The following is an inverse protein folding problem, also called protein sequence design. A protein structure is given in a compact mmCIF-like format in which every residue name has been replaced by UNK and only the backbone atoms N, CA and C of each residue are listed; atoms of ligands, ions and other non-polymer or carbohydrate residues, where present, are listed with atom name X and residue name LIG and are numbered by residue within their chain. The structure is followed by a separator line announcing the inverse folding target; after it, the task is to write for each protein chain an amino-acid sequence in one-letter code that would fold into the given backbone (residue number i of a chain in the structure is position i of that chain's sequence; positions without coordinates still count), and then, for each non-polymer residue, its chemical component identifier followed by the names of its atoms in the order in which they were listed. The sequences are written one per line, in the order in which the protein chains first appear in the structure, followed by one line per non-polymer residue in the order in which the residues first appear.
data_IF_815601934400
#
_entry.id   IF_815601934400
#
_cell.length_a   1.000
_cell.length_b   1.000
_cell.length_c   1.000
_cell.angle_alpha   90.00
_cell.angle_beta   90.00
_cell.angle_gamma   90.00
#
_symmetry.space_group_name_H-M   'P 1'
#
loop_
_entity.id
_entity.type
_entity.pdbx_description
1 polymer ?
#
# COMPACT_ATOMS: atom_id res chain seq x y z
N UNK A 1 -26.13 17.60 -17.13
CA UNK A 1 -24.80 18.57 -17.91
C UNK A 1 -23.82 18.84 -16.81
N UNK A 2 -22.92 17.28 -17.35
CA UNK A 2 -21.17 17.26 -16.71
C UNK A 2 -20.72 19.00 -17.80
N UNK A 3 -20.11 19.98 -16.48
CA UNK A 3 -19.36 21.01 -17.35
C UNK A 3 -18.17 20.46 -17.50
N UNK A 4 -17.82 20.76 -18.87
CA UNK A 4 -16.60 20.72 -19.54
C UNK A 4 -15.64 21.54 -18.94
N UNK A 5 -14.73 21.19 -17.79
CA UNK A 5 -14.15 21.80 -17.18
C UNK A 5 -12.77 21.68 -18.27
N UNK A 6 -12.51 22.77 -18.74
CA UNK A 6 -11.18 23.01 -19.20
C UNK A 6 -9.73 22.81 -18.75
N UNK A 7 -8.84 21.78 -18.98
CA UNK A 7 -7.78 21.63 -18.40
C UNK A 7 -6.64 22.54 -18.72
N UNK A 8 -7.35 23.81 -18.99
CA UNK A 8 -6.43 24.70 -18.86
C UNK A 8 -5.97 25.29 -17.63
N UNK A 9 -6.67 25.11 -16.50
CA UNK A 9 -6.14 25.53 -15.35
C UNK A 9 -6.31 24.45 -14.44
N UNK A 10 -4.77 24.26 -13.97
CA UNK A 10 -4.55 23.64 -13.16
C UNK A 10 -5.67 24.11 -11.26
N UNK A 11 -6.40 23.51 -10.74
CA UNK A 11 -6.89 23.99 -9.55
C UNK A 11 -5.66 24.70 -8.86
N UNK A 12 -5.83 25.45 -8.41
CA UNK A 12 -4.78 26.62 -7.28
C UNK A 12 -5.42 25.94 -6.05
N UNK A 13 -6.53 25.67 -5.07
CA UNK A 13 -6.68 24.94 -3.92
C UNK A 13 -7.32 23.51 -3.91
N UNK A 14 -7.33 22.80 -3.13
CA UNK A 14 -8.42 21.85 -2.44
C UNK A 14 -8.52 22.16 -1.06
N UNK A 15 -9.40 21.96 -0.72
CA UNK A 15 -9.93 21.49 0.79
C UNK A 15 -9.82 19.94 1.40
N UNK A 16 -9.50 19.49 2.72
CA UNK A 16 -8.97 18.23 3.46
C UNK A 16 -10.17 18.46 4.37
N UNK A 17 -10.74 17.18 4.14
CA UNK A 17 -11.90 16.78 5.07
C UNK A 17 -11.15 15.37 5.73
N UNK A 18 -11.15 15.16 7.22
CA UNK A 18 -10.72 14.20 7.92
C UNK A 18 -12.02 13.53 8.76
N UNK A 19 -11.81 12.43 8.86
CA UNK A 19 -12.50 11.69 9.73
C UNK A 19 -11.71 11.50 10.74
N UNK A 20 -12.30 11.94 11.94
CA UNK A 20 -11.24 12.13 13.39
C UNK A 20 -11.65 10.34 13.88
N UNK A 21 -10.36 10.26 15.06
CA UNK A 21 -10.86 9.02 15.63
C UNK A 21 -12.32 8.20 15.77
N UNK A 22 -12.75 7.12 15.89
CA UNK A 22 -13.75 7.19 16.20
C UNK A 22 -15.11 7.74 15.36
N UNK A 23 -14.98 8.66 14.43
CA UNK A 23 -16.32 9.08 13.67
C UNK A 23 -16.40 8.65 12.56
N UNK A 24 -17.72 8.59 12.63
CA UNK A 24 -18.15 8.01 11.13
C UNK A 24 -18.52 9.05 10.14
N UNK A 25 -18.43 10.06 10.15
CA UNK A 25 -18.21 11.52 9.73
C UNK A 25 -17.66 12.33 8.91
N UNK A 26 -17.17 12.92 8.45
CA UNK A 26 -15.59 13.71 8.21
C UNK A 26 -15.93 15.15 8.31
N UNK A 27 -15.65 16.17 9.33
CA UNK A 27 -15.40 17.72 9.29
C UNK A 27 -13.69 18.26 7.97
N UNK A 28 -14.25 19.24 8.02
CA UNK A 28 -13.44 20.21 6.76
C UNK A 28 -12.14 20.38 7.61
N UNK A 29 -10.61 20.18 8.12
CA UNK A 29 -9.66 20.25 8.71
C UNK A 29 -9.03 21.47 8.03
N UNK A 30 -8.87 21.67 6.72
CA UNK A 30 -8.22 22.94 6.45
C UNK A 30 -8.32 22.72 4.93
N UNK A 31 -7.16 23.87 4.42
CA UNK A 31 -6.44 23.76 2.63
C UNK A 31 -5.48 23.61 2.54
N UNK A 32 -5.18 23.14 1.41
CA UNK A 32 -3.86 23.17 0.64
C UNK A 32 -4.01 24.26 -0.56
N UNK A 33 -3.28 24.97 -0.56
CA UNK A 33 -3.05 26.05 -1.90
C UNK A 33 -1.54 26.23 -2.29
N UNK A 34 -2.04 26.38 -3.68
CA UNK A 34 -0.54 26.08 -4.24
C UNK A 34 0.55 27.70 -4.10
N UNK A 35 1.29 27.43 -4.13
CA UNK A 35 2.77 28.51 -4.58
C UNK A 35 3.46 28.02 -5.15
N UNK A 36 3.24 28.36 -6.28
CA UNK A 36 4.96 27.74 -7.66
C UNK A 36 4.62 26.25 -7.78
N UNK A 37 5.62 26.15 -7.42
CA UNK A 37 5.83 24.47 -7.28
C UNK A 37 5.49 24.07 -6.11
N UNK A 38 5.31 24.71 -5.18
CA UNK A 38 4.79 23.58 -3.70
C UNK A 38 3.33 24.27 -3.51
N UNK A 39 2.81 22.94 -2.34
CA UNK A 39 1.67 23.06 -1.89
C UNK A 39 2.03 23.65 -0.59
N UNK A 40 1.09 24.53 -0.02
CA UNK A 40 1.17 25.07 1.66
C UNK A 40 -0.30 24.35 1.96
N UNK A 41 -0.18 23.74 3.48
CA UNK A 41 -1.41 23.30 4.04
C UNK A 41 -1.76 24.68 4.70
N UNK A 42 -2.91 24.68 5.42
CA UNK A 42 -3.41 25.79 6.31
C UNK A 42 -4.50 24.74 7.22
N UNK A 43 -4.74 24.84 8.24
CA UNK A 43 -5.49 24.58 9.34
C UNK A 43 -6.62 25.63 9.01
N UNK A 44 -8.38 25.07 9.04
CA UNK A 44 -9.90 26.11 9.28
C UNK A 44 -8.73 26.41 10.86
N UNK A 45 -9.79 27.67 11.16
CA UNK A 45 -9.85 28.00 12.71
C UNK A 45 -10.78 27.08 12.78
N UNK A 46 -12.52 27.35 12.45
CA UNK A 46 -13.20 26.61 12.60
C UNK A 46 -12.81 25.20 13.04
N UNK A 47 -11.42 24.24 12.38
CA UNK A 47 -10.72 23.03 13.05
C UNK A 47 -10.09 23.02 14.81
N UNK A 48 -9.21 24.55 14.15
CA UNK A 48 -8.18 24.47 15.49
C UNK A 48 -9.33 24.78 16.73
N UNK A 49 -10.21 25.27 16.66
CA UNK A 49 -10.94 25.64 18.23
C UNK A 49 -11.75 24.55 18.28
N UNK A 50 -11.62 23.07 17.58
CA UNK A 50 -12.57 22.30 18.49
C UNK A 50 -11.70 21.18 19.12
N UNK A 51 -12.44 20.79 20.39
CA UNK A 51 -11.95 20.16 21.84
C UNK A 51 -11.08 18.89 20.96
N UNK A 52 -11.93 18.50 19.57
CA UNK A 52 -11.77 17.12 19.75
C UNK A 52 -10.77 17.08 18.15
N UNK A 53 -9.66 18.17 17.87
CA UNK A 53 -8.98 18.38 16.61
C UNK A 53 -7.91 17.15 17.24
N UNK A 54 -7.39 17.13 15.60
CA UNK A 54 -5.74 15.63 16.28
C UNK A 54 -5.41 16.96 14.77
N UNK A 55 -3.89 16.29 15.29
CA UNK A 55 -2.77 16.99 14.13
C UNK A 55 -3.13 15.79 13.20
N UNK A 56 -3.07 16.11 11.32
CA UNK A 56 -3.33 15.19 9.84
C UNK A 56 -1.91 14.08 10.65
N UNK A 57 -1.01 14.15 10.70
CA UNK A 57 -0.37 14.48 11.20
C UNK A 57 1.33 15.19 11.95
N UNK A 58 1.58 14.91 13.54
CA UNK A 58 1.59 15.86 14.04
C UNK A 58 3.61 16.84 13.28
N UNK A 59 4.78 16.01 12.80
CA UNK A 59 5.86 15.85 12.58
C UNK A 59 5.76 16.93 11.13
N UNK A 60 4.68 16.65 10.59
CA UNK A 60 4.46 17.25 9.13
C UNK A 60 3.40 18.61 9.13
N UNK A 61 2.85 18.31 10.34
CA UNK A 61 1.22 19.68 9.90
C UNK A 61 0.76 19.30 11.38
N UNK A 62 1.72 20.09 12.21
CA UNK A 62 1.65 20.45 13.26
C UNK A 62 0.03 21.09 13.61
N UNK A 63 -0.77 20.88 14.74
CA UNK A 63 -2.00 21.79 15.31
C UNK A 63 -1.48 23.63 14.89
N UNK A 64 -1.29 24.01 14.45
CA UNK A 64 -0.88 25.06 14.31
C UNK A 64 -1.66 26.66 13.15
N UNK A 65 -1.91 27.45 13.50
CA UNK A 65 -2.43 28.81 12.60
C UNK A 65 -1.33 29.17 11.23
N UNK A 66 -1.66 29.83 10.31
CA UNK A 66 -1.06 30.03 9.14
C UNK A 66 -0.76 28.79 7.83
N UNK A 67 0.14 29.06 7.46
CA UNK A 67 0.74 28.40 6.05
C UNK A 67 1.81 27.44 6.36
N UNK A 68 1.52 25.78 6.49
CA UNK A 68 2.61 25.13 7.00
C UNK A 68 2.95 24.66 5.41
N UNK A 69 4.24 24.57 5.08
CA UNK A 69 5.30 24.45 3.84
C UNK A 69 5.47 23.11 3.95
N UNK A 70 5.45 21.85 2.65
CA UNK A 70 5.71 20.58 3.15
C UNK A 70 7.38 20.89 3.52
N UNK A 71 7.98 19.63 4.09
CA UNK A 71 9.13 19.32 4.31
C UNK A 71 10.59 19.44 3.10
N UNK A 72 11.21 19.89 3.07
CA UNK A 72 12.52 20.32 2.54
C UNK A 72 12.18 18.75 1.18
N UNK A 73 12.49 18.97 0.05
CA UNK A 73 12.52 19.09 -1.07
C UNK A 73 10.62 18.11 -1.41
N UNK A 74 9.77 18.35 -0.83
CA UNK A 74 9.08 18.00 -0.64
C UNK A 74 7.95 18.78 -1.49
N UNK A 75 7.34 18.66 -2.70
CA UNK A 75 5.44 19.88 -3.43
C UNK A 75 4.63 19.64 -2.48
N UNK A 76 4.50 18.80 -1.49
CA UNK A 76 2.92 18.83 -0.94
C UNK A 76 3.75 17.88 0.20
N UNK A 77 2.76 18.02 1.34
CA UNK A 77 3.11 17.31 2.97
C UNK A 77 2.95 15.57 2.56
N UNK A 78 3.68 14.74 3.23
CA UNK A 78 3.69 12.97 2.88
C UNK A 78 2.58 12.94 3.28
N UNK A 79 2.27 12.78 4.88
CA UNK A 79 0.45 12.91 4.89
C UNK A 79 -0.50 13.09 4.44
N UNK A 80 -0.28 13.79 3.76
CA UNK A 80 -1.39 14.47 2.50
C UNK A 80 -1.28 13.76 1.28
N UNK A 81 -0.05 12.96 0.40
CA UNK A 81 0.16 12.67 -0.12
C UNK A 81 0.13 11.07 -0.41
N UNK A 82 0.05 10.91 0.59
CA UNK A 82 -0.12 9.22 0.85
C UNK A 82 -1.62 8.95 0.81
N UNK A 83 -2.78 9.93 0.59
CA UNK A 83 -4.34 9.90 0.17
C UNK A 83 -4.56 10.32 -1.08
N UNK A 84 -3.45 10.16 -1.98
CA UNK A 84 -2.93 10.41 -3.50
C UNK A 84 -3.25 9.22 -3.98
N UNK A 85 -3.95 9.24 -5.43
CA UNK A 85 -3.72 7.76 -6.29
C UNK A 85 -2.26 7.45 -6.82
N UNK A 86 -2.06 6.26 -7.03
CA UNK A 86 -1.17 6.32 -7.51
C UNK A 86 -1.06 5.93 -9.42
N UNK A 87 0.13 5.08 -9.80
CA UNK A 87 0.39 5.02 -10.99
C UNK A 87 -0.99 4.75 -11.61
N UNK A 88 -2.02 3.47 -11.22
CA UNK A 88 -2.86 2.84 -11.40
C UNK A 88 -4.16 3.79 -11.62
N UNK A 89 -4.67 4.78 -10.21
CA UNK A 89 -5.57 5.37 -10.29
C UNK A 89 -5.21 6.81 -11.30
N UNK A 90 -3.94 7.27 -11.37
CA UNK A 90 -3.96 7.88 -12.44
C UNK A 90 -3.94 7.89 -13.27
N UNK A 91 -3.74 6.52 -14.19
CA UNK A 91 -4.04 5.85 -15.10
C UNK A 91 -5.83 6.22 -15.95
N UNK A 92 -6.21 5.67 -14.74
CA UNK A 92 -7.94 5.69 -14.59
C UNK A 92 -8.19 7.07 -14.82
N UNK A 93 -7.83 7.98 -14.27
CA UNK A 93 -8.25 9.49 -14.03
C UNK A 93 -7.53 9.77 -15.76
N UNK A 94 -6.28 9.47 -16.12
CA UNK A 94 -6.61 10.01 -18.03
C UNK A 94 -7.03 9.27 -18.59
N UNK A 95 -7.48 8.16 -18.16
CA UNK A 95 -8.57 7.39 -19.22
C UNK A 95 -9.65 8.40 -19.68
N UNK A 96 -10.13 8.69 -18.11
CA UNK A 96 -11.80 9.25 -17.67
C UNK A 96 -11.38 10.56 -18.77
N UNK A 97 -10.23 11.41 -18.05
CA UNK A 97 -10.42 12.95 -18.47
C UNK A 97 -10.13 13.00 -20.38
N UNK A 98 -8.77 12.03 -20.85
CA UNK A 98 -8.55 12.13 -22.42
C UNK A 98 -9.06 11.64 -22.97
N UNK A 99 -9.68 10.28 -22.68
CA UNK A 99 -10.06 9.19 -23.68
C UNK A 99 -9.31 8.45 -24.45
N UNK A 100 -9.22 8.20 -25.72
CA UNK A 100 -8.43 7.60 -25.83
C UNK A 100 -6.67 7.73 -26.27
N UNK A 101 -7.11 9.32 -26.12
CA UNK A 101 -5.66 10.23 -26.08
C UNK A 101 -4.64 9.96 -25.03
N UNK A 102 -5.48 9.46 -23.73
CA UNK A 102 -4.61 8.86 -22.27
C UNK A 102 -3.87 7.53 -22.38
N UNK A 103 -4.01 6.71 -23.20
CA UNK A 103 -3.26 5.86 -23.76
C UNK A 103 -1.25 6.24 -23.75
N UNK A 104 -1.25 7.65 -24.76
CA UNK A 104 0.37 8.24 -25.24
C UNK A 104 0.38 9.13 -24.27
N UNK A 105 -0.82 9.47 -23.16
CA UNK A 105 -0.47 10.42 -22.20
C UNK A 105 0.40 10.48 -20.94
N UNK A 106 1.63 11.05 -20.54
CA UNK A 106 2.50 11.05 -19.23
C UNK A 106 1.80 11.09 -18.01
N UNK A 107 1.57 10.25 -17.32
CA UNK A 107 1.12 10.15 -15.97
C UNK A 107 1.70 11.20 -15.32
N UNK A 108 2.88 11.46 -15.34
CA UNK A 108 3.91 12.44 -14.90
C UNK A 108 2.69 13.69 -15.06
N UNK A 109 2.54 14.54 -16.14
CA UNK A 109 1.76 15.25 -16.75
C UNK A 109 0.59 15.68 -16.31
N UNK A 110 0.21 14.75 -14.85
CA UNK A 110 -1.03 15.47 -14.21
C UNK A 110 -1.03 15.92 -13.18
N UNK A 111 -1.37 17.27 -12.60
CA UNK A 111 -0.63 17.80 -11.26
C UNK A 111 -1.65 17.46 -9.77
N UNK A 112 -0.86 17.47 -9.02
CA UNK A 112 -1.34 16.18 -7.94
C UNK A 112 -2.45 16.69 -7.42
N UNK A 113 -2.88 18.18 -7.49
CA UNK A 113 -4.22 18.47 -7.05
C UNK A 113 -5.07 18.33 -7.77
N UNK A 114 -4.87 18.30 -8.99
CA UNK A 114 -5.41 17.34 -10.05
C UNK A 114 -6.22 16.13 -9.48
N UNK A 115 -5.32 15.37 -9.51
CA UNK A 115 -5.27 13.76 -8.86
C UNK A 115 -6.33 13.57 -7.50
N UNK A 116 -6.04 14.53 -6.66
CA UNK A 116 -6.18 14.84 -5.78
C UNK A 116 -8.11 15.05 -5.41
N UNK A 117 -8.57 15.54 -6.29
CA UNK A 117 -9.89 16.25 -6.79
C UNK A 117 -10.39 15.57 -7.53
N UNK A 118 -9.65 14.99 -8.96
CA UNK A 118 -10.75 13.97 -9.74
C UNK A 118 -10.41 12.40 -9.29
N UNK A 119 -10.13 12.48 -8.02
CA UNK A 119 -10.03 10.97 -7.42
C UNK A 119 -11.36 10.61 -6.49
N UNK A 120 -11.48 9.02 -6.04
CA UNK A 120 -12.73 8.73 -5.60
C UNK A 120 -12.71 9.24 -4.00
N UNK A 121 -13.86 9.03 -3.20
CA UNK A 121 -13.58 9.50 -2.09
C UNK A 121 -13.34 8.72 -0.79
N UNK A 122 -13.38 7.15 -1.60
CA UNK A 122 -13.12 6.49 -0.35
C UNK A 122 -11.06 6.23 -0.63
N UNK A 123 -10.48 6.28 -0.22
CA UNK A 123 -8.83 6.48 -0.27
C UNK A 123 -8.41 6.19 0.87
N UNK A 124 -7.19 5.62 0.66
CA UNK A 124 -6.91 5.06 2.07
C UNK A 124 -6.61 5.84 2.84
N UNK A 125 -6.33 5.53 4.45
CA UNK A 125 -6.94 5.84 5.43
C UNK A 125 -7.52 6.90 5.67
N UNK A 126 -7.63 8.20 6.23
CA UNK A 126 -9.08 9.15 7.18
C UNK A 126 -9.42 10.27 6.05
N UNK A 127 -7.97 10.73 5.48
CA UNK A 127 -8.52 11.91 4.20
C UNK A 127 -9.40 12.02 3.38
N UNK A 128 -10.14 13.08 2.89
CA UNK A 128 -10.67 12.83 1.67
C UNK A 128 -10.34 14.16 0.83
N UNK A 129 -10.50 14.97 -0.48
CA UNK A 129 -10.32 16.16 -1.08
C UNK A 129 -11.39 16.80 -1.83
N UNK A 130 -11.79 17.80 -1.39
CA UNK A 130 -13.01 18.52 -2.38
C UNK A 130 -12.47 19.85 -2.13
N UNK A 131 -13.32 20.25 -3.50
CA UNK A 131 -13.65 22.08 -3.78
C UNK A 131 -13.74 22.81 -2.61
N UNK A 132 -14.65 22.36 -2.33
CA UNK A 132 -15.19 23.26 -0.97
C UNK A 132 -15.12 23.00 0.18
N UNK A 133 -15.06 24.00 1.28
CA UNK A 133 -15.52 23.48 2.21
C UNK A 133 -16.78 23.81 3.40
N UNK A 134 -17.82 23.47 2.21
CA UNK A 134 -18.59 23.94 2.73
C UNK A 134 -19.78 22.61 3.08
N UNK A 135 -20.15 21.92 2.25
CA UNK A 135 -20.70 20.37 2.32
C UNK A 135 -19.84 19.78 1.92
N UNK A 136 -19.44 18.50 2.45
CA UNK A 136 -18.81 17.24 2.30
C UNK A 136 -19.96 16.49 1.03
N UNK A 137 -19.47 16.18 0.08
CA UNK A 137 -19.74 15.49 -1.04
C UNK A 137 -19.18 14.24 -1.34
N UNK A 138 -19.32 13.29 -0.72
CA UNK A 138 -18.78 11.97 -1.35
C UNK A 138 -18.81 11.38 -3.08
N UNK A 139 -18.07 11.46 -3.18
CA UNK A 139 -17.59 10.82 -4.91
C UNK A 139 -17.37 8.85 -4.92
N UNK A 140 -18.69 8.79 -4.55
CA UNK A 140 -18.77 7.31 -4.39
C UNK A 140 -19.65 6.82 -5.83
N UNK A 141 -18.82 5.39 -6.31
CA UNK A 141 -19.73 5.03 -7.39
C UNK A 141 -20.88 4.09 -7.40
N UNK A 142 -21.75 2.87 -7.92
CA UNK A 142 -22.62 2.94 -8.01
C UNK A 142 -22.43 1.44 -7.78
N UNK A 143 -22.86 0.41 -7.44
CA UNK A 143 -22.52 -1.25 -6.51
C UNK A 143 -22.18 -1.40 -8.09
N UNK A 144 -21.37 -2.47 -8.76
CA UNK A 144 -20.80 -2.85 -9.79
C UNK A 144 -20.07 -4.33 -9.03
N UNK A 145 -20.56 -5.20 -10.18
CA UNK A 145 -20.26 -6.06 -9.94
C UNK A 145 -18.62 -6.77 -9.97
N UNK A 146 -17.88 -7.52 -9.85
CA UNK A 146 -16.64 -8.15 -10.06
C UNK A 146 -16.39 -8.39 -11.64
N UNK A 147 -17.22 -8.79 -12.32
CA UNK A 147 -16.75 -9.05 -13.71
C UNK A 147 -16.93 -7.19 -14.44
N UNK A 148 -17.31 -6.77 -13.77
CA UNK A 148 -17.68 -5.38 -15.06
C UNK A 148 -16.82 -4.28 -14.11
N UNK A 149 -15.97 -4.73 -13.19
CA UNK A 149 -15.03 -3.97 -12.92
C UNK A 149 -13.52 -4.65 -13.35
N UNK A 150 -13.86 -6.35 -13.61
CA UNK A 150 -12.79 -6.62 -14.31
C UNK A 150 -12.77 -5.89 -15.81
N UNK A 151 -13.35 -6.30 -16.68
CA UNK A 151 -13.54 -5.84 -18.06
C UNK A 151 -13.40 -4.34 -17.95
N UNK A 152 -13.68 -3.22 -16.67
CA UNK A 152 -13.09 -2.07 -16.96
C UNK A 152 -11.98 -1.86 -16.83
N UNK A 153 -11.19 -2.67 -15.85
CA UNK A 153 -9.64 -2.80 -15.46
C UNK A 153 -8.89 -2.79 -16.83
N UNK A 154 -9.35 -3.95 -17.43
CA UNK A 154 -8.90 -4.16 -18.83
C UNK A 154 -9.14 -3.37 -20.18
N UNK A 155 -10.11 -2.56 -20.26
CA UNK A 155 -10.67 -1.63 -21.22
C UNK A 155 -8.93 -0.32 -20.65
N UNK A 156 -9.10 -0.07 -19.63
CA UNK A 156 -8.08 0.80 -19.00
C UNK A 156 -6.65 0.84 -19.41
N UNK A 157 -6.14 -0.57 -19.36
CA UNK A 157 -5.18 -1.15 -19.59
C UNK A 157 -5.17 -1.21 -21.34
N UNK A 158 -5.69 -0.97 -21.75
CA UNK A 158 -6.03 -1.54 -23.39
C UNK A 158 -6.03 0.28 -24.36
N UNK A 159 -6.28 0.94 -23.17
CA UNK A 159 -6.29 2.16 -23.45
C UNK A 159 -8.04 2.92 -24.01
N UNK A 160 -8.77 1.43 -24.22
CA UNK A 160 -10.21 1.67 -24.54
C UNK A 160 -10.75 3.00 -23.46
N UNK A 161 -11.42 4.12 -24.07
CA UNK A 161 -12.46 4.43 -23.20
C UNK A 161 -13.53 3.90 -22.52
N UNK A 162 -13.82 4.01 -21.49
CA UNK A 162 -14.83 3.46 -20.39
C UNK A 162 -16.33 4.21 -20.99
N UNK A 163 -17.53 3.60 -20.79
CA UNK A 163 -18.66 3.54 -20.73
C UNK A 163 -19.00 4.40 -19.04
N UNK A 164 -19.93 5.68 -19.52
CA UNK A 164 -19.89 6.34 -17.85
C UNK A 164 -20.25 5.71 -16.96
N UNK A 165 -20.82 4.07 -17.24
CA UNK A 165 -21.50 3.59 -15.77
C UNK A 165 -20.37 2.61 -15.44
N UNK A 166 -19.65 2.05 -16.82
CA UNK A 166 -17.99 1.09 -16.15
C UNK A 166 -16.61 2.35 -15.56
N UNK A 167 -17.12 4.16 -16.30
CA UNK A 167 -15.97 4.82 -15.35
C UNK A 167 -16.79 5.14 -14.08
N UNK A 168 -17.96 5.20 -13.83
CA UNK A 168 -18.46 5.45 -12.74
C UNK A 168 -18.07 4.01 -11.38
N UNK A 169 -18.21 3.04 -12.39
CA UNK A 169 -17.87 1.69 -11.53
C UNK A 169 -16.74 1.73 -11.10
N UNK A 170 -15.46 1.88 -11.81
CA UNK A 170 -13.67 2.12 -11.35
C UNK A 170 -13.59 3.09 -11.03
N UNK A 171 -14.10 4.33 -11.10
CA UNK A 171 -14.06 5.67 -10.21
C UNK A 171 -13.37 5.24 -8.91
N UNK A 172 -13.88 4.18 -7.82
CA UNK A 172 -13.38 3.80 -6.90
C UNK A 172 -11.98 3.25 -6.72
N UNK A 173 -11.15 2.57 -7.21
CA UNK A 173 -10.29 2.22 -7.44
C UNK A 173 -9.08 3.32 -7.76
N UNK A 174 -9.72 4.29 -8.52
CA UNK A 174 -8.26 5.61 -8.75
C UNK A 174 -8.15 6.36 -7.42
N UNK A 175 -8.57 5.80 -5.95
CA UNK A 175 -7.89 6.52 -5.01
C UNK A 175 -6.95 5.28 -3.94
N UNK A 176 -6.50 4.48 -4.56
CA UNK A 176 -6.20 3.19 -4.42
C UNK A 176 -4.88 3.12 -4.92
N UNK A 177 -3.85 2.90 -3.92
CA UNK A 177 -2.43 2.53 -3.87
C UNK A 177 -2.06 1.58 -4.96
N UNK A 178 -0.61 1.46 -5.55
CA UNK A 178 0.06 0.52 -6.13
C UNK A 178 -0.26 0.68 -7.91
N UNK A 179 0.52 0.54 -8.82
CA UNK A 179 0.20 -0.12 -10.22
C UNK A 179 -0.15 -0.64 -11.13
N UNK A 180 -0.78 -2.13 -10.16
CA UNK A 180 -1.87 -3.04 -11.04
C UNK A 180 -3.04 -2.67 -10.86
N UNK A 181 -3.95 -3.12 -11.58
CA UNK A 181 -4.96 -2.97 -12.30
C UNK A 181 -5.62 -3.52 -10.63
N UNK A 182 -6.55 -2.82 -10.08
CA UNK A 182 -7.46 -3.04 -8.78
C UNK A 182 -8.87 -2.12 -8.87
N UNK A 183 -9.81 -2.43 -8.12
CA UNK A 183 -11.25 -1.93 -7.87
C UNK A 183 -11.39 -1.93 -6.24
N UNK A 184 -12.17 -1.03 -5.82
CA UNK A 184 -12.97 -1.38 -4.30
C UNK A 184 -14.38 -2.23 -4.32
N UNK A 185 -14.54 -3.16 -3.57
CA UNK A 185 -15.87 -3.75 -3.19
C UNK A 185 -16.20 -3.85 -2.19
N UNK A 186 -17.34 -3.31 -1.78
CA UNK A 186 -18.37 -3.45 -0.64
C UNK A 186 -18.65 -4.95 -0.32
N UNK A 187 -18.66 -5.76 0.34
CA UNK A 187 -19.39 -7.01 0.63
C UNK A 187 -19.94 -6.73 2.47
N UNK A 188 -21.36 -6.80 2.90
CA UNK A 188 -22.01 -6.67 3.67
C UNK A 188 -21.15 -6.03 4.39
N UNK A 189 -20.29 -6.04 5.46
CA UNK A 189 -19.47 -5.86 6.38
C UNK A 189 -18.16 -5.77 6.35
N UNK A 190 -18.09 -5.74 4.99
CA UNK A 190 -16.67 -5.79 4.63
C UNK A 190 -16.20 -4.85 3.86
N UNK A 191 -15.37 -3.86 3.52
CA UNK A 191 -14.53 -3.45 2.30
C UNK A 191 -13.39 -4.02 1.82
N UNK A 192 -13.28 -4.15 0.37
CA UNK A 192 -12.50 -5.55 0.02
C UNK A 192 -11.40 -4.17 -1.29
N UNK A 193 -10.21 -4.75 -1.81
CA UNK A 193 -9.45 -4.17 -2.60
C UNK A 193 -9.29 -5.42 -3.37
N UNK A 194 -10.40 -5.34 -4.25
CA UNK A 194 -9.89 -6.56 -5.89
C UNK A 194 -8.83 -6.01 -6.58
N UNK A 195 -7.71 -7.01 -6.56
CA UNK A 195 -6.71 -7.28 -7.83
C UNK A 195 -6.77 -7.66 -8.93
N UNK A 196 -6.37 -7.45 -9.72
CA UNK A 196 -6.49 -8.06 -11.26
C UNK A 196 -5.42 -8.33 -11.55
N UNK A 197 -5.05 -9.10 -12.66
CA UNK A 197 -3.79 -9.60 -13.56
C UNK A 197 -3.92 -8.81 -14.51
N UNK A 198 -3.11 -8.31 -14.84
CA UNK A 198 -2.09 -7.35 -16.04
C UNK A 198 -2.30 -8.00 -17.15
N UNK A 199 -2.22 -7.58 -18.18
CA UNK A 199 -1.86 -8.02 -19.59
C UNK A 199 -0.75 -8.06 -20.03
N UNK A 200 -0.03 -7.97 -19.35
CA UNK A 200 1.54 -7.83 -18.91
C UNK A 200 2.40 -8.74 -18.00
N UNK A 201 1.39 -9.69 -17.53
CA UNK A 201 1.82 -10.28 -16.56
C UNK A 201 2.11 -11.99 -17.18
N UNK A 202 3.86 -12.43 -16.65
CA UNK A 202 3.95 -13.35 -17.40
C UNK A 202 3.87 -14.55 -16.57
N UNK A 203 3.31 -15.01 -15.54
CA UNK A 203 2.83 -15.55 -14.69
C UNK A 203 1.54 -15.70 -13.76
N UNK A 204 0.59 -15.91 -12.99
CA UNK A 204 -0.51 -15.71 -12.16
C UNK A 204 -0.03 -14.75 -11.06
N UNK A 205 0.44 -13.56 -11.20
CA UNK A 205 1.02 -12.60 -9.82
C UNK A 205 -0.44 -12.69 -9.06
N UNK A 206 -1.53 -12.94 -9.81
CA UNK A 206 -2.81 -12.88 -8.37
C UNK A 206 -2.65 -14.01 -7.32
N UNK A 207 -2.71 -15.25 -7.70
CA UNK A 207 -2.40 -16.34 -7.64
C UNK A 207 -1.10 -16.48 -6.43
N UNK A 208 0.23 -15.67 -6.75
CA UNK A 208 1.36 -15.50 -6.10
C UNK A 208 1.53 -14.80 -4.86
N UNK A 209 0.58 -13.59 -4.89
CA UNK A 209 0.44 -12.72 -3.92
C UNK A 209 -0.29 -13.32 -3.01
N UNK A 210 -1.70 -13.57 -3.30
CA UNK A 210 -2.75 -14.84 -2.77
C UNK A 210 -2.05 -15.64 -1.42
N UNK A 211 -0.95 -16.82 -2.03
CA UNK A 211 0.07 -17.71 -1.74
C UNK A 211 1.09 -17.12 -0.78
N UNK A 212 1.27 -15.89 -1.11
CA UNK A 212 2.36 -15.08 0.07
C UNK A 212 1.71 -14.87 1.18
N UNK A 213 0.72 -14.23 1.38
CA UNK A 213 -0.60 -13.45 2.34
C UNK A 213 -0.77 -14.22 3.25
N UNK A 214 -1.35 -15.56 2.59
CA UNK A 214 -1.79 -16.59 3.68
C UNK A 214 -0.22 -17.58 4.33
N UNK A 215 0.50 -17.87 3.41
CA UNK A 215 1.48 -17.78 3.96
C UNK A 215 2.54 -16.94 5.27
N UNK A 216 2.40 -15.88 4.99
CA UNK A 216 3.04 -14.61 5.89
C UNK A 216 1.92 -15.02 7.22
N UNK A 217 0.55 -15.04 6.89
CA UNK A 217 -0.40 -15.02 8.13
C UNK A 217 0.20 -16.85 8.78
N UNK A 218 0.53 -17.54 7.94
CA UNK A 218 0.64 -19.13 8.89
C UNK A 218 1.95 -18.73 9.19
N UNK A 219 2.66 -18.17 8.84
CA UNK A 219 3.91 -17.59 9.46
C UNK A 219 4.12 -17.12 10.66
N UNK A 220 3.29 -16.53 11.27
CA UNK A 220 2.64 -15.45 12.12
C UNK A 220 2.70 -14.30 12.47
N UNK A 221 3.20 -13.39 11.00
CA UNK A 221 2.70 -12.61 11.31
C UNK A 221 1.18 -11.78 11.00
N UNK A 222 1.20 -10.53 11.55
CA UNK A 222 0.30 -9.76 11.34
C UNK A 222 -0.46 -9.38 10.10
N UNK A 223 -0.79 -10.18 8.88
CA UNK A 223 -1.07 -10.03 7.25
C UNK A 223 -2.52 -9.56 7.45
N UNK A 224 -2.88 -8.54 6.23
CA UNK A 224 -4.41 -8.06 5.83
C UNK A 224 -4.92 -9.69 5.38
N UNK A 225 -6.52 -9.79 5.92
CA UNK A 225 -6.84 -11.20 5.25
C UNK A 225 -7.08 -10.90 3.69
N UNK A 226 -6.92 -12.32 3.00
CA UNK A 226 -7.05 -12.23 1.50
C UNK A 226 -7.88 -13.52 1.13
N UNK A 227 -8.86 -13.35 0.14
CA UNK A 227 -9.30 -14.15 -0.53
C UNK A 227 -9.45 -14.57 -1.83
N UNK A 228 -9.27 -15.66 -2.11
CA UNK A 228 -9.04 -15.49 -3.99
C UNK A 228 -10.41 -15.73 -4.17
N UNK A 229 -10.97 -14.86 -5.54
CA UNK A 229 -12.08 -15.40 -6.24
C UNK A 229 -12.01 -15.67 -7.79
N UNK A 230 -12.65 -16.39 -8.58
CA UNK A 230 -12.68 -16.91 -10.08
C UNK A 230 -14.35 -16.17 -10.33
N UNK A 231 -13.72 -15.40 -11.55
CA UNK A 231 -15.06 -14.46 -12.68
C UNK A 231 -14.47 -14.36 -13.59
N UNK A 232 -14.97 -14.62 -14.19
CA UNK A 232 -14.84 -14.66 -15.97
C UNK A 232 -13.49 -15.14 -16.45
N UNK A 233 -13.42 -16.63 -15.40
CA UNK A 233 -12.42 -17.60 -16.23
C UNK A 233 -11.17 -16.92 -15.35
N UNK A 234 -11.04 -15.89 -14.69
CA UNK A 234 -9.60 -14.83 -14.21
C UNK A 234 -9.49 -15.15 -13.03
N UNK A 235 -8.48 -15.31 -12.23
CA UNK A 235 -8.46 -15.32 -10.80
C UNK A 235 -8.32 -13.44 -10.25
N UNK A 236 -9.27 -13.51 -9.24
CA UNK A 236 -9.29 -12.05 -8.43
C UNK A 236 -8.54 -12.13 -7.38
N UNK A 237 -7.70 -11.40 -6.63
CA UNK A 237 -7.18 -11.58 -5.02
C UNK A 237 -8.10 -10.05 -4.65
N UNK A 238 -8.93 -10.49 -3.43
CA UNK A 238 -9.78 -9.43 -2.38
C UNK A 238 -8.84 -9.95 -1.27
N UNK A 239 -8.58 -8.30 -0.91
CA UNK A 239 -7.56 -8.00 0.26
C UNK A 239 -8.76 -7.13 1.66
N UNK A 240 -9.12 -7.55 2.18
CA UNK A 240 -9.72 -7.06 3.05
C UNK A 240 -9.20 -5.67 3.64
N UNK A 241 -9.76 -4.20 3.73
CA UNK A 241 -9.59 -3.07 4.29
C UNK A 241 -8.94 -3.08 5.72
N UNK A 242 -8.30 -2.81 5.89
CA UNK A 242 -8.09 -2.62 7.36
C UNK A 242 -7.67 -1.69 8.22
N UNK A 243 -8.12 -0.15 7.18
CA UNK A 243 -8.28 0.79 7.69
C UNK A 243 -9.87 1.54 7.73
N UNK A 244 -10.53 0.50 7.87
CA UNK A 244 -11.93 0.33 7.84
C UNK A 244 -12.63 -0.38 8.52
N UNK A 245 -13.83 0.24 9.46
CA UNK A 245 -14.08 -0.60 10.84
C UNK A 245 -15.41 -0.28 10.61
N UNK A 246 -16.18 -1.22 10.12
CA UNK A 246 -18.33 -1.05 10.01
C UNK A 246 -18.30 -1.02 11.66
N UNK A 247 -19.01 0.06 11.97
CA UNK A 247 -20.05 0.31 13.18
C UNK A 247 -21.78 0.21 12.75
N UNK A 248 -22.64 0.39 13.82
CA UNK A 248 -24.07 0.78 13.65
C UNK A 248 -24.33 1.80 12.52
N UNK A 249 -23.44 3.00 13.08
CA UNK A 249 -23.99 4.24 12.04
C UNK A 249 -23.10 4.60 11.05
N UNK A 250 -22.31 3.42 10.14
CA UNK A 250 -21.52 3.79 9.35
C UNK A 250 -20.17 3.05 9.18
N UNK A 251 -19.28 4.12 8.51
CA UNK A 251 -18.13 3.10 8.43
C UNK A 251 -16.39 4.47 9.12
N UNK A 252 -15.99 3.82 10.26
CA UNK A 252 -14.75 4.51 10.73
C UNK A 252 -13.88 4.67 9.62
N UNK A 253 -12.82 5.32 9.84
CA UNK A 253 -11.42 5.43 8.97
C UNK A 253 -10.27 5.44 9.95
N UNK A 254 -9.23 4.62 9.85
CA UNK A 254 -8.26 5.00 10.43
C UNK A 254 -7.75 6.00 9.58
N UNK A 255 -6.61 7.02 10.34
CA UNK A 255 -5.38 7.55 9.70
C UNK A 255 -4.23 6.46 9.35
N UNK A 256 -3.58 6.76 8.40
CA UNK A 256 -2.46 5.94 7.96
C UNK A 256 -1.57 7.02 7.29
N UNK A 257 -0.16 6.55 7.83
CA UNK A 257 0.84 7.32 7.77
C UNK A 257 1.79 6.06 6.77
N UNK A 258 2.43 6.00 5.77
CA UNK A 258 3.09 5.51 5.14
C UNK A 258 4.85 5.24 5.96
N UNK A 259 5.60 4.51 5.52
CA UNK A 259 6.70 4.76 5.91
C UNK A 259 7.78 5.72 4.85
N UNK A 260 7.14 6.17 3.65
CA UNK A 260 8.14 7.30 2.58
C UNK A 260 7.78 8.11 3.75
N UNK A 261 6.45 8.33 4.08
CA UNK A 261 6.27 9.90 4.27
C UNK A 261 7.19 10.20 6.09
N UNK A 262 6.86 8.87 6.81
CA UNK A 262 7.91 8.74 8.46
C UNK A 262 9.02 8.88 7.75
N UNK A 263 9.97 8.75 6.42
CA UNK A 263 11.08 9.19 6.24
C UNK A 263 11.42 10.77 5.44
N UNK A 264 9.93 11.29 5.18
CA UNK A 264 10.13 12.54 4.61
C UNK A 264 10.99 12.79 3.25
N UNK A 265 10.23 11.58 2.51
CA UNK A 265 11.05 10.79 1.79
C UNK A 265 9.97 11.22 0.49
N UNK A 266 10.44 11.68 -0.94
CA UNK A 266 9.86 11.48 -2.34
C UNK A 266 9.67 10.21 -3.06
N UNK A 267 8.94 9.69 -4.22
CA UNK A 267 9.05 8.29 -4.80
C UNK A 267 10.72 8.66 -5.40
N UNK A 268 11.10 9.48 -6.12
CA UNK A 268 12.48 9.30 -6.63
C UNK A 268 13.48 9.15 -5.47
N UNK A 269 13.22 9.46 -4.14
CA UNK A 269 14.11 9.06 -3.12
C UNK A 269 13.95 8.10 -2.24
N UNK A 270 12.58 7.04 -2.44
CA UNK A 270 12.25 5.99 -2.15
C UNK A 270 13.41 5.02 -1.84
N UNK A 271 14.75 4.56 -2.88
CA UNK A 271 15.68 4.09 -2.63
C UNK A 271 16.71 3.83 -1.84
N UNK A 272 16.40 5.13 -0.99
CA UNK A 272 17.01 5.57 0.49
C UNK A 272 16.15 5.16 1.22
N UNK A 273 15.04 4.63 1.29
CA UNK A 273 14.74 4.24 2.82
C UNK A 273 15.07 2.70 3.07
N UNK A 274 14.92 2.65 4.12
CA UNK A 274 15.75 1.39 5.01
C UNK A 274 15.15 1.10 6.31
N UNK A 275 15.18 -0.38 6.32
CA UNK A 275 14.52 -1.30 7.52
C UNK A 275 15.42 -1.03 8.78
N UNK A 276 16.68 -0.25 8.77
CA UNK A 276 16.88 0.59 10.08
C UNK A 276 16.52 2.21 10.62
N UNK A 277 16.33 2.64 9.23
CA UNK A 277 15.80 3.70 9.36
C UNK A 277 13.94 3.60 9.63
N UNK A 278 12.84 2.66 9.48
CA UNK A 278 12.01 1.93 10.18
C UNK A 278 12.03 1.93 11.45
N UNK A 279 13.08 0.84 11.77
CA UNK A 279 13.53 0.40 13.04
C UNK A 279 13.32 1.88 14.30
N UNK A 280 14.16 2.68 13.76
CA UNK A 280 14.70 3.97 14.36
C UNK A 280 13.40 4.40 14.19
N UNK A 281 12.44 4.90 13.58
CA UNK A 281 10.99 5.28 13.85
C UNK A 281 10.00 4.41 14.54
N UNK A 282 10.16 2.90 14.20
CA UNK A 282 9.14 2.66 15.46
C UNK A 282 9.84 3.09 17.12
N UNK A 283 11.01 2.85 16.92
CA UNK A 283 11.21 3.62 18.51
C UNK A 283 10.92 4.62 19.42
N UNK A 284 11.11 5.55 18.12
CA UNK A 284 10.77 6.81 18.76
C UNK A 284 8.90 7.05 18.94
N UNK A 285 7.98 6.69 17.69
CA UNK A 285 6.92 7.07 17.71
C UNK A 285 6.09 6.05 17.61
N UNK A 286 5.97 4.59 17.84
CA UNK A 286 5.14 3.60 17.65
C UNK A 286 4.68 2.93 19.13
N UNK A 287 3.70 3.32 19.60
CA UNK A 287 3.19 2.76 21.36
C UNK A 287 3.77 1.39 21.64
N UNK A 288 4.20 0.48 20.87
CA UNK A 288 5.07 -0.73 21.46
C UNK A 288 6.00 -1.36 20.91
N UNK A 289 6.82 -0.34 21.53
CA UNK A 289 7.86 -0.48 19.84
C UNK A 289 8.54 -2.05 20.05
N UNK A 290 8.85 -2.49 21.16
CA UNK A 290 9.90 -4.19 21.15
C UNK A 290 8.98 -4.89 20.26
N UNK A 291 7.46 -5.04 20.41
CA UNK A 291 7.13 -5.53 19.53
C UNK A 291 6.84 -5.72 18.07
N UNK A 292 6.56 -3.98 17.87
CA UNK A 292 6.63 -3.98 16.74
C UNK A 292 8.26 -4.21 15.71
N UNK A 293 8.83 -3.44 16.27
CA UNK A 293 10.43 -4.54 15.98
C UNK A 293 10.56 -5.57 15.59
N UNK A 294 10.22 -6.93 16.57
CA UNK A 294 9.93 -8.07 16.38
C UNK A 294 9.43 -8.53 14.98
N UNK A 295 8.08 -7.90 14.90
CA UNK A 295 7.09 -8.10 13.73
C UNK A 295 7.71 -7.51 12.51
N UNK A 296 8.46 -6.09 12.50
CA UNK A 296 9.02 -5.70 11.44
C UNK A 296 10.27 -7.02 10.82
N UNK A 297 11.37 -7.38 11.91
CA UNK A 297 11.96 -8.52 11.61
C UNK A 297 11.35 -9.68 10.83
N UNK A 298 10.29 -9.99 11.44
CA UNK A 298 9.45 -11.20 10.84
C UNK A 298 9.23 -10.89 9.23
N UNK A 299 8.56 -9.44 9.02
CA UNK A 299 8.30 -8.89 7.69
C UNK A 299 9.45 -8.80 6.97
N UNK A 300 10.40 -8.56 7.10
CA UNK A 300 11.50 -8.16 6.52
C UNK A 300 12.17 -10.18 5.93
N UNK A 301 12.51 -10.68 6.81
CA UNK A 301 12.59 -12.04 6.46
C UNK A 301 11.65 -12.91 6.09
N UNK A 302 10.18 -12.81 6.02
CA UNK A 302 9.59 -13.18 5.04
C UNK A 302 9.63 -12.75 3.90
N UNK A 303 9.80 -11.41 3.45
CA UNK A 303 9.71 -10.49 2.10
C UNK A 303 11.20 -11.38 1.50
N UNK A 304 12.06 -12.15 2.21
CA UNK A 304 13.00 -12.28 1.63
C UNK A 304 13.05 -13.52 0.93
N UNK A 305 12.19 -14.60 1.95
CA UNK A 305 11.51 -15.85 1.85
C UNK A 305 10.71 -16.00 0.96
N UNK A 306 9.70 -15.18 0.58
CA UNK A 306 8.82 -15.62 -0.44
C UNK A 306 9.05 -15.19 -1.66
N UNK A 307 10.57 -14.03 -1.68
CA UNK A 307 11.09 -13.27 -3.26
C UNK A 307 10.20 -11.98 -3.37
N UNK A 308 9.85 -11.61 -2.61
CA UNK A 308 9.12 -10.10 -2.57
C UNK A 308 10.46 -9.03 -2.80
N UNK A 309 11.07 -9.32 -4.08
CA UNK A 309 11.69 -8.19 -3.98
C UNK A 309 11.28 -6.63 -4.05
N UNK A 310 9.85 -6.12 -4.04
CA UNK A 310 9.49 -5.29 -4.19
C UNK A 310 9.20 -4.65 -3.30
N UNK A 311 9.91 -4.42 -2.28
CA UNK A 311 8.92 -4.79 -0.60
C UNK A 311 10.08 -2.84 -0.61
N UNK A 312 8.46 -2.02 -1.02
CA UNK A 312 9.16 -0.85 -0.93
C UNK A 312 8.62 0.15 0.40
N UNK A 313 9.00 1.30 0.93
CA UNK A 313 8.44 2.01 1.51
C UNK A 313 7.12 2.33 1.86
N UNK A 314 6.43 2.52 0.83
CA UNK A 314 4.89 2.54 0.96
C UNK A 314 3.84 1.23 1.16
N UNK A 315 4.53 0.14 1.21
CA UNK A 315 4.14 -1.07 1.85
C UNK A 315 4.45 -0.94 2.79
N UNK A 316 4.92 -0.43 3.95
CA UNK A 316 4.90 -0.27 5.42
C UNK A 316 4.19 0.81 5.78
N UNK A 317 3.48 1.05 6.51
CA UNK A 317 2.25 2.42 7.68
C UNK A 317 2.20 2.10 8.97
N UNK A 318 1.99 3.03 9.39
CA UNK A 318 1.22 3.30 10.82
C UNK A 318 0.06 3.81 10.61
N UNK A 319 -0.94 3.13 11.53
CA UNK A 319 -2.09 4.06 12.10
C UNK A 319 -1.97 5.33 13.03
N UNK A 320 -2.29 6.18 12.59
CA UNK A 320 -2.17 7.28 13.42
C UNK A 320 -3.52 7.60 14.19
N UNK A 321 -3.66 8.30 15.39
CA UNK A 321 -4.58 8.46 16.45
C UNK A 321 -4.36 9.41 16.89
N UNK A 322 -3.59 10.62 16.41
CA UNK A 322 -3.36 11.84 17.07
C UNK A 322 -2.29 12.17 17.30
N UNK A 323 -1.69 10.85 18.11
CA UNK A 323 -0.37 11.45 19.07
C UNK A 323 0.21 10.23 18.90
N UNK A 324 0.21 8.86 18.63
CA UNK A 324 0.90 7.60 18.27
C UNK A 324 0.55 6.83 17.18
N UNK A 325 1.50 6.19 16.47
CA UNK A 325 1.51 5.01 15.23
C UNK A 325 1.40 3.62 15.60
N UNK A 326 0.67 3.09 15.16
CA UNK A 326 0.54 1.18 15.74
C UNK A 326 0.51 1.26 14.00
N UNK A 327 1.68 -0.06 14.19
CA UNK A 327 1.74 -0.88 12.82
C UNK A 327 0.93 -1.50 12.36
N UNK A 328 0.50 -1.43 10.63
CA UNK A 328 -0.79 -1.95 10.00
C UNK A 328 -0.42 -3.18 10.09
N UNK A 329 -1.39 -3.82 9.64
CA UNK A 329 -1.09 -5.60 9.27
C UNK A 329 -0.36 -5.32 7.73
N UNK A 330 0.18 -6.85 7.37
CA UNK A 330 0.94 -6.56 6.38
C UNK A 330 0.16 -6.27 5.00
N UNK A 331 0.67 -5.84 3.93
CA UNK A 331 -0.26 -6.08 2.85
C UNK A 331 1.03 -5.88 1.70
N UNK A 332 0.58 -6.39 0.25
CA UNK A 332 0.95 -5.89 -0.53
C UNK A 332 2.45 -6.99 -0.50
N UNK A 333 2.90 -8.34 -0.41
CA UNK A 333 3.32 -9.03 -0.09
C UNK A 333 3.50 -9.97 -1.82
N UNK A 334 4.39 -9.68 -2.65
CA UNK A 334 3.55 -10.00 -3.87
C UNK A 334 5.12 -10.72 -4.40
N UNK A 335 5.23 -11.68 -4.14
CA UNK A 335 7.21 -12.25 -4.93
C UNK A 335 6.93 -12.36 -6.74
N UNK A 336 8.48 -11.90 -6.75
CA UNK A 336 8.90 -11.49 -8.13
C UNK A 336 9.70 -12.79 -8.26
N UNK A 337 9.49 -12.71 -9.70
CA UNK A 337 9.90 -13.26 -10.90
C UNK A 337 11.41 -13.10 -10.70
N UNK A 338 12.70 -13.82 -10.60
CA UNK A 338 13.54 -13.40 -10.78
C UNK A 338 14.53 -13.92 -12.26
N UNK A 339 15.09 -13.33 -12.70
CA UNK A 339 15.71 -13.05 -14.42
C UNK A 339 17.35 -14.03 -13.72
N UNK A 340 17.73 -14.60 -12.82
CA UNK A 340 18.74 -14.87 -12.72
C UNK A 340 18.92 -15.14 -11.00
N UNK A 341 19.96 -15.92 -10.37
CA UNK A 341 19.75 -16.18 -8.93
C UNK A 341 19.97 -15.06 -8.12
N UNK A 342 21.01 -14.03 -8.47
CA UNK A 342 20.73 -12.92 -7.38
C UNK A 342 19.38 -12.27 -7.05
N UNK A 343 19.14 -11.61 -6.04
CA UNK A 343 17.90 -10.39 -6.27
C UNK A 343 18.32 -9.47 -4.77
N UNK A 344 18.18 -8.54 -5.62
CA UNK A 344 18.23 -7.27 -4.48
C UNK A 344 16.79 -6.60 -3.85
N UNK A 345 16.75 -5.93 -2.63
CA UNK A 345 14.97 -5.64 -2.01
C UNK A 345 15.00 -4.07 -2.40
N UNK A 346 13.99 -3.49 -2.27
CA UNK A 346 13.89 -2.04 -3.08
C UNK A 346 14.62 -1.13 -1.82
N UNK A 347 14.07 -1.57 -0.43
CA UNK A 347 14.58 -0.68 0.54
C UNK A 347 16.17 -1.60 1.16
N UNK A 348 16.69 -0.29 1.44
CA UNK A 348 17.98 -1.01 2.39
C UNK A 348 17.77 -1.69 3.36
N UNK A 349 18.63 -2.84 3.74
CA UNK A 349 18.46 -3.66 4.62
C UNK A 349 18.92 -3.54 5.84
N UNK A 350 20.42 -3.22 5.90
CA UNK A 350 21.64 -2.99 7.11
C UNK A 350 22.81 -2.26 5.91
N UNK A 351 22.60 -0.94 6.59
CA UNK A 351 23.75 -0.39 5.77
C UNK A 351 23.70 0.32 4.67
N UNK A 352 24.45 0.12 3.77
CA UNK A 352 24.23 0.10 2.04
C UNK A 352 23.94 -0.96 1.32
N UNK A 353 23.75 -1.85 1.88
CA UNK A 353 23.13 -3.10 1.67
C UNK A 353 21.75 -3.71 1.52
N UNK A 354 21.94 -4.29 0.64
CA UNK A 354 19.93 -4.67 -0.31
C UNK A 354 19.90 -6.01 -0.63
N UNK A 355 21.35 -6.81 -0.73
CA UNK A 355 21.12 -8.31 -1.32
C UNK A 355 19.80 -9.28 -0.51
N UNK A 356 18.98 -9.67 -0.92
CA UNK A 356 18.22 -10.68 -0.38
C UNK A 356 18.50 -11.85 -0.08
N UNK A 357 19.41 -11.65 1.64
CA UNK A 357 19.82 -12.60 1.27
C UNK A 357 19.50 -12.97 3.35
N UNK A 358 19.39 -14.00 4.12
CA UNK A 358 19.24 -14.43 5.11
C UNK A 358 20.33 -13.67 6.05
N UNK A 359 21.46 -13.83 5.70
CA UNK A 359 22.65 -13.23 5.86
C UNK A 359 22.78 -11.72 6.60
N UNK A 360 22.28 -11.26 5.30
CA UNK A 360 21.66 -9.69 5.77
C UNK A 360 20.44 -9.44 6.91
N UNK A 361 19.79 -10.51 7.00
CA UNK A 361 18.70 -9.99 8.23
C UNK A 361 19.18 -10.37 9.17
N UNK A 362 20.10 -11.62 9.73
CA UNK A 362 20.59 -11.84 10.86
C UNK A 362 21.74 -10.58 11.16
N UNK A 363 22.92 -9.73 9.93
CA UNK A 363 23.64 -8.42 10.37
C UNK A 363 22.73 -7.34 11.04
N UNK A 364 21.12 -7.40 10.51
CA UNK A 364 20.59 -6.23 10.64
C UNK A 364 19.64 -6.46 12.07
N UNK A 365 19.39 -7.47 12.88
CA UNK A 365 18.73 -8.11 13.82
C UNK A 365 18.98 -7.24 14.88
N UNK A 366 20.34 -6.93 15.55
CA UNK A 366 20.09 -5.59 16.55
C UNK A 366 19.70 -4.79 16.29
N UNK A 367 19.31 -4.00 14.94
CA UNK A 367 18.33 -2.89 15.38
C UNK A 367 17.03 -3.35 15.21
N UNK A 368 16.73 -4.85 15.33
CA UNK A 368 15.20 -4.88 15.88
C UNK A 368 15.56 -5.59 17.69
N UNK A 369 16.29 -5.21 17.80
CA UNK A 369 16.55 -5.68 19.47
C UNK A 369 15.87 -7.36 19.67
N UNK A 370 17.00 -7.92 18.58
CA UNK A 370 17.02 -9.61 18.57
C UNK A 370 18.62 -9.71 18.70
N UNK A 371 18.81 -10.70 19.76
CA UNK A 371 20.25 -11.01 19.58
C UNK A 371 20.57 -12.27 18.41
N UNK A 372 21.30 -12.72 18.27
CA UNK A 372 21.35 -13.22 16.70
C UNK A 372 20.89 -14.82 16.83
N UNK A 373 20.95 -15.86 18.30
CA UNK A 373 20.34 -16.85 18.20
C UNK A 373 19.13 -16.50 18.35
N UNK A 374 18.42 -15.51 18.77
CA UNK A 374 16.71 -15.05 18.50
C UNK A 374 15.70 -14.62 16.91
N UNK A 375 17.16 -14.04 16.51
CA UNK A 375 16.84 -13.98 15.12
C UNK A 375 17.24 -15.19 14.37
N UNK A 376 18.18 -16.21 14.62
CA UNK A 376 18.38 -17.62 13.85
C UNK A 376 17.06 -18.52 13.87
N UNK A 377 17.05 -18.34 15.43
CA UNK A 377 15.59 -19.06 15.86
C UNK A 377 14.31 -18.66 15.18
N UNK A 378 13.73 -17.19 14.87
CA UNK A 378 13.27 -16.70 14.17
C UNK A 378 12.75 -17.11 12.21
N UNK A 379 13.94 -16.95 12.46
CA UNK A 379 14.31 -17.38 10.56
C UNK A 379 13.98 -19.06 10.32
N UNK A 380 14.74 -19.56 11.41
CA UNK A 380 14.12 -20.89 11.28
C UNK A 380 12.85 -21.15 11.40
N UNK A 381 11.83 -20.80 12.39
CA UNK A 381 10.58 -20.79 12.60
C UNK A 381 9.71 -20.44 11.28
N UNK A 382 10.15 -19.45 10.81
CA UNK A 382 9.65 -19.13 9.51
C UNK A 382 9.71 -20.12 7.85
N UNK A 383 10.76 -20.53 7.77
CA UNK A 383 10.91 -21.42 7.16
C UNK A 383 10.52 -22.99 7.10
N UNK A 384 10.25 -23.32 8.42
CA UNK A 384 9.60 -24.19 8.61
C UNK A 384 7.59 -24.07 8.46
N UNK A 385 6.91 -22.73 9.02
CA UNK A 385 5.95 -22.76 9.07
C UNK A 385 5.50 -22.91 7.30
N UNK A 386 6.65 -22.22 6.74
CA UNK A 386 6.22 -21.87 5.09
C UNK A 386 6.37 -23.62 4.54
N UNK A 387 7.30 -24.48 4.94
CA UNK A 387 7.20 -25.69 4.08
C UNK A 387 5.94 -26.62 4.99
N UNK A 388 5.56 -26.07 6.32
CA UNK A 388 4.38 -27.56 6.60
C UNK A 388 3.16 -26.21 6.12
N UNK A 389 2.53 -25.60 6.12
CA UNK A 389 1.80 -25.14 5.24
C UNK A 389 1.72 -24.49 3.57
N UNK A 390 2.84 -25.59 3.34
CA UNK A 390 3.00 -25.55 1.95
C UNK A 390 1.69 -25.32 0.62
N UNK A 391 1.31 -26.80 0.82
CA UNK A 391 0.55 -27.98 0.04
C UNK A 391 -0.83 -27.40 0.41
N UNK A 392 -0.99 -27.06 1.74
CA UNK A 392 -2.81 -26.46 2.15
C UNK A 392 -2.41 -25.48 1.35
N UNK A 393 -1.78 -24.19 1.53
CA UNK A 393 -1.64 -23.20 0.83
C UNK A 393 -1.92 -23.50 -1.00
N UNK A 394 -1.15 -23.96 -1.55
CA UNK A 394 -1.22 -24.12 -3.00
C UNK A 394 -2.55 -25.21 -3.27
N UNK A 395 -3.59 -25.82 -2.82
CA UNK A 395 -4.66 -26.20 -2.82
C UNK A 395 -5.24 -25.19 -2.46
N UNK A 396 -5.60 -24.42 -0.83
CA UNK A 396 -6.16 -23.42 -1.61
C UNK A 396 -6.28 -22.27 -2.48
N UNK A 397 -5.25 -21.62 -3.31
CA UNK A 397 -4.94 -21.07 -4.49
C UNK A 397 -5.21 -22.19 -5.75
N UNK A 398 -5.30 -23.24 -5.28
CA UNK A 398 -6.02 -24.27 -6.67
C UNK A 398 -4.83 -24.01 -7.58
N UNK A 399 -3.45 -24.13 -7.07
CA UNK A 399 -2.33 -24.37 -8.43
C UNK A 399 -1.95 -25.43 -9.13
N UNK A 400 -1.61 -24.98 -10.65
CA UNK A 400 -1.34 -26.33 -11.10
C UNK A 400 0.34 -26.50 -10.77
N UNK A 401 0.19 -28.10 -11.35
CA UNK A 401 2.08 -28.47 -11.02
C UNK A 401 2.60 -27.39 -11.75
N UNK A 402 2.81 -26.73 -13.01
CA UNK A 402 3.69 -25.74 -13.32
C UNK A 402 3.37 -24.20 -12.36
N UNK A 403 2.63 -23.90 -11.86
CA UNK A 403 2.34 -22.99 -11.09
C UNK A 403 3.01 -22.97 -9.51
N UNK A 404 3.00 -24.57 -9.01
CA UNK A 404 3.80 -24.71 -7.87
C UNK A 404 5.25 -25.14 -8.32
N UNK A 405 5.35 -25.38 -9.50
CA UNK A 405 7.08 -25.72 -9.55
C UNK A 405 8.00 -24.25 -10.14
N UNK A 406 6.67 -23.55 -10.28
CA UNK A 406 7.07 -22.20 -10.58
C UNK A 406 7.70 -21.07 -9.43
N UNK A 407 6.62 -21.84 -8.44
CA UNK A 407 6.61 -20.85 -7.06
C UNK A 407 7.57 -21.36 -6.25
N UNK A 408 7.56 -22.76 -5.97
CA UNK A 408 8.22 -22.91 -5.12
C UNK A 408 10.30 -23.37 -5.77
N UNK A 409 10.81 -22.86 -4.48
CA UNK A 409 12.38 -22.55 -5.18
C UNK A 409 12.45 -21.81 -5.84
N UNK A 410 11.96 -21.10 -7.27
CA UNK A 410 12.30 -19.92 -7.84
C UNK A 410 11.98 -18.69 -7.08
N UNK A 411 10.92 -18.87 -6.61
CA UNK A 411 10.53 -17.45 -5.62
C UNK A 411 10.60 -17.85 -4.22
N UNK A 412 9.84 -18.75 -3.37
CA UNK A 412 9.51 -19.09 -2.32
C UNK A 412 11.10 -20.29 -1.88
N UNK A 413 11.40 -19.91 -1.04
CA UNK A 413 12.95 -20.58 -0.50
C UNK A 413 13.63 -20.62 -1.32
N UNK A 414 14.20 -19.75 -2.30
CA UNK A 414 15.31 -19.62 -3.66
C UNK A 414 16.49 -19.85 -2.97
N UNK A 415 17.43 -20.57 -3.29
CA UNK A 415 18.41 -20.94 -2.78
C UNK A 415 19.54 -19.87 -2.52
N UNK A 416 19.40 -19.06 -3.55
CA UNK A 416 20.23 -17.23 -3.20
C UNK A 416 20.12 -16.98 -1.69
N UNK A 417 18.98 -16.76 -0.94
CA UNK A 417 18.34 -16.37 0.01
C UNK A 417 19.45 -16.72 1.32
N UNK A 418 19.38 -18.37 1.43
CA UNK A 418 20.95 -19.18 1.88
C UNK A 418 21.73 -19.00 2.14
N UNK A 419 22.70 -17.63 0.95
CA UNK A 419 23.65 -17.46 0.63
C UNK A 419 24.45 -16.85 1.58
N UNK A 420 25.53 -17.06 2.23
CA UNK A 420 26.15 -16.62 3.22
C UNK A 420 25.64 -16.71 4.86
N UNK A 421 24.58 -17.69 4.79
CA UNK A 421 23.56 -17.72 5.95
C UNK A 421 24.48 -18.64 7.27
N UNK A 422 24.33 -19.00 7.92
CA UNK A 422 24.97 -20.30 8.85
C UNK A 422 24.45 -21.67 8.37
N UNK A 423 25.16 -22.12 8.70
CA UNK A 423 25.12 -23.94 7.85
C UNK A 423 23.76 -24.49 8.60
N UNK A 424 23.42 -24.26 10.09
CA UNK A 424 21.90 -24.23 10.17
C UNK A 424 20.96 -24.09 9.55
N UNK A 425 20.74 -23.23 9.01
CA UNK A 425 20.00 -22.19 8.00
C UNK A 425 20.09 -22.58 6.82
N UNK A 426 21.40 -22.99 6.28
CA UNK A 426 21.51 -23.78 4.61
C UNK A 426 20.89 -25.32 4.84
N UNK A 427 21.19 -25.98 5.79
CA UNK A 427 20.37 -27.36 5.70
C UNK A 427 18.86 -27.01 5.70
N UNK A 428 18.21 -26.23 6.27
CA UNK A 428 16.61 -25.97 6.16
C UNK A 428 16.39 -25.38 4.78
N UNK A 429 17.38 -24.56 4.36
CA UNK A 429 17.05 -24.37 2.73
C UNK A 429 17.38 -25.89 1.45
N UNK A 430 18.48 -26.49 2.21
CA UNK A 430 18.34 -27.86 0.83
C UNK A 430 17.55 -28.53 1.11
N UNK A 431 16.53 -29.45 2.53
CA UNK A 431 15.88 -30.05 1.88
C UNK A 431 14.47 -29.84 1.29
N UNK A 432 14.13 -30.93 0.20
CA UNK A 432 12.51 -30.82 -0.51
C UNK A 432 11.55 -30.13 0.66
N UNK A 433 10.45 -29.89 -0.01
CA UNK A 433 9.37 -28.85 0.48
C UNK A 433 9.13 -30.94 0.41
N UNK A 434 8.28 -31.18 1.40
CA UNK A 434 7.69 -31.91 1.52
C UNK A 434 6.86 -32.27 0.77
#
# INVERSE_FOLDING_TARGET
MTSERSIDQAPAEAYVWIWLPGKTEPVVAGRIARDGRRMFFNYGQSYLDREDAVPIYEPELPLESGAIPPSAGLSLAGCLRDGAPDAWGRRVILNRVFGRKGKDADIGALDELTCLLESGSDRIGALDFQCSPDKYVSRTAQTATLGELLNAAEKVEAGVPLTPELDQALFHGTSLGGARPKAMIEDEDRKMIAKFSSSTDTYNVVKSEFVAMRLAAKAGLEAAPVRLERVAGKDVLLVERFDRVKVRDGWQRKAMISALTLFGLDEMMARYASYEGLAEAIRHRFTSPKATLHELFGRLVFNILCGNTDDHARNHAGFWDGEHLTLTPAYDICPQRRSGNEASQAMLIVDDKRLSTLANCLEAAPHFQLDAKAAEEHIAEQIGSIRDAWDEVCEEAALTEVERNLFGRRMFLNPFVFEGAPKSLQSLGDAEPA
#
